data_IF_968411280709
#
_entry.id   IF_968411280709
#
_cell.length_a   1.000
_cell.length_b   1.000
_cell.length_c   1.000
_cell.angle_alpha   90.00
_cell.angle_beta   90.00
_cell.angle_gamma   90.00
#
_symmetry.space_group_name_H-M   'P 1'
#
loop_
_entity.id
_entity.type
_entity.pdbx_description
1 polymer ?
#
# COMPACT_ATOMS: atom_id res chain seq x y z
N UNK A 1 -7.00 -17.57 -21.86
CA UNK A 1 -7.17 -16.94 -20.67
C UNK A 1 -6.65 -16.50 -19.57
N UNK A 2 -6.15 -15.44 -18.98
CA UNK A 2 -5.07 -15.22 -18.15
C UNK A 2 -5.73 -15.42 -16.87
N UNK A 3 -4.89 -16.66 -16.23
CA UNK A 3 -5.05 -17.45 -14.82
C UNK A 3 -5.05 -16.87 -13.95
N UNK A 4 -6.17 -16.96 -12.93
CA UNK A 4 -6.18 -15.63 -11.50
C UNK A 4 -5.10 -16.08 -10.65
N UNK A 5 -4.53 -15.50 -10.01
CA UNK A 5 -3.83 -15.37 -9.58
C UNK A 5 -3.71 -15.72 -8.23
N UNK A 6 -3.03 -16.74 -7.72
CA UNK A 6 -3.22 -16.86 -5.93
C UNK A 6 -3.19 -15.95 -5.15
N UNK A 7 -2.39 -14.60 -5.54
CA UNK A 7 -2.43 -13.33 -4.69
C UNK A 7 -3.36 -12.28 -5.62
N UNK A 8 -4.34 -12.42 -5.46
CA UNK A 8 -4.87 -11.06 -6.34
C UNK A 8 -5.17 -9.55 -5.88
N UNK A 9 -3.96 -9.24 -4.91
CA UNK A 9 -3.96 -8.11 -4.33
C UNK A 9 -2.22 -8.08 -4.45
N UNK A 10 -1.92 -6.55 -5.48
CA UNK A 10 -0.67 -6.24 -5.43
C UNK A 10 -0.12 -4.92 -4.98
N UNK A 11 1.04 -4.62 -4.22
CA UNK A 11 1.38 -3.33 -3.91
C UNK A 11 2.87 -3.16 -4.70
N UNK A 12 2.58 -2.09 -5.12
CA UNK A 12 3.89 -1.16 -5.69
C UNK A 12 4.35 0.29 -5.07
N UNK A 13 5.34 0.09 -4.06
CA UNK A 13 6.08 1.09 -3.11
C UNK A 13 7.12 1.52 -4.10
N UNK A 14 6.79 3.28 -4.43
CA UNK A 14 7.66 3.96 -5.04
C UNK A 14 7.84 5.27 -4.23
N UNK A 15 9.38 5.35 -4.17
CA UNK A 15 9.75 6.57 -3.33
C UNK A 15 11.29 6.95 -4.51
N UNK A 16 12.39 7.87 -3.99
CA UNK A 16 13.17 8.99 -4.74
C UNK A 16 14.05 7.52 -4.87
N UNK A 17 14.50 6.59 -4.66
CA UNK A 17 15.66 5.38 -4.73
C UNK A 17 14.97 3.75 -4.70
N UNK A 18 13.21 4.22 -4.20
CA UNK A 18 13.14 2.72 -4.08
C UNK A 18 11.78 2.14 -4.68
N UNK A 19 11.94 0.93 -5.53
CA UNK A 19 10.89 0.44 -6.15
C UNK A 19 10.71 -0.79 -5.48
N UNK A 20 9.48 -1.46 -4.79
CA UNK A 20 9.51 -2.26 -4.33
C UNK A 20 7.68 -3.04 -5.08
N UNK A 21 7.90 -4.35 -5.31
CA UNK A 21 6.75 -4.97 -5.55
C UNK A 21 6.42 -5.66 -4.28
N UNK A 22 5.05 -5.99 -4.45
CA UNK A 22 4.73 -7.12 -3.06
C UNK A 22 2.82 -8.13 -3.43
N UNK A 23 3.12 -8.90 -3.99
CA UNK A 23 1.62 -9.40 -3.93
C UNK A 23 1.78 -9.83 -2.72
N UNK A 24 0.03 -9.68 -2.39
CA UNK A 24 -1.08 -10.31 -1.27
C UNK A 24 -2.10 -10.87 -1.29
N UNK A 25 -2.64 -11.97 -0.69
CA UNK A 25 -3.75 -12.74 -0.72
C UNK A 25 -5.14 -12.15 -0.51
N UNK A 26 -5.09 -11.10 -0.07
CA UNK A 26 -6.40 -10.08 0.82
C UNK A 26 -5.68 -8.85 0.84
N UNK A 27 -6.90 -7.70 0.71
CA UNK A 27 -6.81 -6.19 0.52
C UNK A 27 -5.96 -6.06 2.40
N UNK A 28 -6.75 -6.30 3.24
CA UNK A 28 -6.13 -6.04 4.63
C UNK A 28 -4.49 -6.15 4.86
N UNK A 29 -4.24 -7.64 4.18
CA UNK A 29 -2.89 -7.91 3.99
C UNK A 29 -1.80 -6.40 3.23
N UNK A 30 -2.25 -5.79 2.30
CA UNK A 30 -1.87 -4.96 0.77
C UNK A 30 -2.22 -3.61 1.83
N UNK A 31 -3.50 -3.33 2.65
CA UNK A 31 -2.97 -2.06 3.26
C UNK A 31 -1.83 -2.06 5.02
N UNK A 32 -1.76 -3.00 5.38
CA UNK A 32 -0.81 -3.04 6.08
C UNK A 32 0.62 -3.33 5.65
N UNK A 33 0.64 -3.82 4.64
CA UNK A 33 2.08 -3.24 3.72
C UNK A 33 2.27 -1.67 3.45
N UNK A 34 1.19 -1.24 2.67
CA UNK A 34 1.22 0.14 2.71
C UNK A 34 1.80 1.08 3.85
N UNK A 35 0.82 0.72 5.00
CA UNK A 35 1.02 1.66 5.78
C UNK A 35 2.35 1.16 6.88
N UNK A 36 2.62 0.09 6.40
CA UNK A 36 4.59 0.02 7.23
C UNK A 36 5.91 0.79 6.30
N UNK A 37 4.93 0.78 4.94
CA UNK A 37 6.16 0.69 4.03
C UNK A 37 6.00 2.43 3.73
N UNK A 38 5.09 3.19 4.23
CA UNK A 38 4.57 4.85 3.92
C UNK A 38 4.79 5.34 5.58
N UNK A 39 4.70 4.71 6.07
CA UNK A 39 5.31 5.21 7.48
C UNK A 39 6.09 6.25 8.36
N UNK A 40 6.40 7.04 9.33
CA UNK A 40 7.33 8.11 9.49
C UNK A 40 9.23 8.27 9.04
N UNK A 41 9.31 6.54 9.00
CA UNK A 41 10.75 6.30 8.92
C UNK A 41 11.22 6.05 7.36
N UNK A 42 9.96 5.52 6.89
CA UNK A 42 10.06 4.94 5.27
C UNK A 42 10.75 6.12 4.56
N UNK A 43 11.52 5.58 3.33
CA UNK A 43 12.06 6.25 1.97
C UNK A 43 10.99 6.29 0.99
N UNK A 44 9.56 5.59 0.82
CA UNK A 44 9.03 5.48 -0.11
C UNK A 44 7.94 6.78 0.23
N UNK A 45 7.24 7.24 -1.04
CA UNK A 45 6.47 8.28 -1.23
C UNK A 45 5.12 7.81 -1.23
N UNK A 46 5.11 7.07 -1.94
CA UNK A 46 3.80 6.44 -2.81
C UNK A 46 3.63 4.77 -2.81
N UNK A 47 2.81 4.58 -2.52
CA UNK A 47 2.37 3.32 -2.87
C UNK A 47 0.92 2.96 -3.06
N UNK A 48 1.07 2.15 -4.59
CA UNK A 48 -0.10 1.93 -5.44
C UNK A 48 -0.85 0.66 -5.26
N UNK A 49 -2.01 0.38 -5.07
CA UNK A 49 -2.71 -0.88 -4.94
C UNK A 49 -3.43 -1.18 -6.03
N UNK A 50 -3.20 -1.75 -6.30
CA UNK A 50 -3.57 -2.80 -7.68
C UNK A 50 -4.20 -4.15 -7.29
N UNK A 51 -5.70 -4.64 -8.25
CA UNK A 51 -6.51 -5.47 -7.63
C UNK A 51 -6.50 -6.59 -8.86
N UNK A 52 -6.29 -7.98 -8.73
CA UNK A 52 -6.61 -8.51 -10.27
C UNK A 52 -8.14 -8.47 -10.26
N UNK A 53 -8.86 -8.11 -11.40
CA UNK A 53 -9.96 -8.61 -11.61
C UNK A 53 -10.33 -8.77 -13.26
N UNK A 54 -11.32 -9.61 -13.49
CA UNK A 54 -11.26 -10.27 -14.76
C UNK A 54 -10.54 -10.03 -15.72
N UNK A 55 -9.49 -10.56 -15.25
CA UNK A 55 -7.99 -11.00 -16.45
C UNK A 55 -7.25 -9.91 -16.21
N UNK A 56 -7.59 -8.75 -15.38
CA UNK A 56 -5.97 -7.78 -15.70
C UNK A 56 -5.82 -7.38 -14.00
N UNK A 57 -4.91 -6.54 -13.73
CA UNK A 57 -4.58 -5.62 -13.09
C UNK A 57 -5.56 -4.61 -12.96
N UNK A 58 -6.11 -4.15 -12.24
CA UNK A 58 -6.71 -2.90 -11.67
C UNK A 58 -5.81 -1.95 -10.52
N UNK A 59 -5.77 -0.73 -10.98
CA UNK A 59 -5.41 0.24 -10.70
C UNK A 59 -6.72 0.91 -9.29
N UNK A 60 -6.98 -0.15 -7.76
CA UNK A 60 -7.49 0.77 -6.81
C UNK A 60 -7.15 1.92 -6.60
N UNK A 61 -6.18 2.13 -5.79
CA UNK A 61 -5.59 3.79 -5.22
C UNK A 61 -4.08 3.47 -5.31
N UNK A 62 -3.68 4.94 -5.35
CA UNK A 62 -2.21 5.22 -4.81
C UNK A 62 -2.81 6.31 -3.44
N UNK A 63 -1.63 6.21 -2.70
CA UNK A 63 -1.76 6.07 -0.88
C UNK A 63 -0.05 6.72 -0.86
N UNK A 64 -0.35 7.96 -0.41
CA UNK A 64 1.05 9.11 -0.20
C UNK A 64 1.44 8.85 1.34
N UNK A 65 2.64 8.56 1.20
CA UNK A 65 3.61 8.97 2.72
C UNK A 65 2.86 10.39 3.95
N UNK A 66 2.31 11.31 2.89
CA UNK A 66 1.95 12.54 3.82
C UNK A 66 0.64 11.81 4.89
N UNK A 67 -0.13 11.20 3.90
CA UNK A 67 -1.82 10.90 4.14
C UNK A 67 -1.76 9.98 5.70
N UNK A 68 -0.33 8.69 4.88
CA UNK A 68 -0.28 7.88 6.14
C UNK A 68 0.53 8.73 7.83
N UNK A 69 1.05 9.42 6.94
CA UNK A 69 1.96 10.11 8.59
C UNK A 69 0.96 11.28 9.23
N UNK A 70 -0.06 11.50 8.39
CA UNK A 70 -1.11 12.24 8.95
C UNK A 70 -2.06 12.26 9.87
N UNK A 71 -2.74 10.66 9.15
CA UNK A 71 -3.44 9.75 10.13
C UNK A 71 -2.82 9.11 10.72
N UNK A 72 -1.43 8.76 11.60
CA UNK A 72 -0.31 8.20 12.19
C UNK A 72 -0.34 9.30 13.31
N UNK A 73 -0.18 10.15 13.22
CA UNK A 73 -0.11 11.71 13.92
C UNK A 73 -1.12 11.82 14.33
N UNK A 74 -2.42 11.88 13.61
CA UNK A 74 -4.15 12.37 14.70
C UNK A 74 -4.10 10.99 15.59
N UNK A 75 -4.07 9.73 15.13
CA UNK A 75 -3.71 8.44 16.10
C UNK A 75 -3.61 9.04 17.64
N UNK A 76 -2.09 9.15 17.38
CA UNK A 76 -1.16 9.32 18.47
C UNK A 76 -1.69 10.39 19.19
N UNK A 77 -2.24 11.44 18.41
CA UNK A 77 -2.98 12.59 19.60
C UNK A 77 -4.20 13.15 20.27
N UNK A 78 -4.40 11.16 20.11
CA UNK A 78 -5.72 10.54 20.55
C UNK A 78 -5.26 9.54 21.87
N UNK A 79 -4.02 9.09 21.88
CA UNK A 79 -3.89 8.13 22.90
C UNK A 79 -3.28 9.02 23.85
N UNK A 80 -2.76 9.84 23.72
CA UNK A 80 -2.05 11.17 24.82
C UNK A 80 -2.86 11.87 25.52
N UNK A 81 -4.11 11.75 25.42
CA UNK A 81 -5.36 12.98 26.12
C UNK A 81 -6.33 11.70 26.74
#
# INVERSE_FOLDING_TARGET
MPTKPRKPWRVIVTGPDVRAESDHTSEAKAYALVRASLGEESPADTARVEQWEGGRWWHFETVRADEIRAAQAAIRNIDEK
#
